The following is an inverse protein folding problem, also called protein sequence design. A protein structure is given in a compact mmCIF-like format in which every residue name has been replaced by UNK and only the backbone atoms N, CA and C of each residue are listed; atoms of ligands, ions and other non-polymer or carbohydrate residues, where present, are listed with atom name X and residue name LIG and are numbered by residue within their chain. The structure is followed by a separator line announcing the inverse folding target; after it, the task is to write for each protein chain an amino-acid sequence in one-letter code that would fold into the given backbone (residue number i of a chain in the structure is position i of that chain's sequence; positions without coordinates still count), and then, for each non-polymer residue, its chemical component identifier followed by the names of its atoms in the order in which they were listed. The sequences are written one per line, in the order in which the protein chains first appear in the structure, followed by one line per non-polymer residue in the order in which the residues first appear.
data_IF_985624591143
#
_entry.id   IF_985624591143
#
_cell.length_a   1.000
_cell.length_b   1.000
_cell.length_c   1.000
_cell.angle_alpha   90.00
_cell.angle_beta   90.00
_cell.angle_gamma   90.00
#
_symmetry.space_group_name_H-M   'P 1'
#
loop_
_entity.id
_entity.type
_entity.pdbx_description
1 polymer ?
#
# COMPACT_ATOMS: atom_id res chain seq x y z
N UNK A 1 1.65 -8.47 0.41
CA UNK A 1 1.03 -6.96 0.71
C UNK A 1 -0.09 -7.58 1.29
N UNK A 2 -0.55 -7.06 2.03
CA UNK A 2 -1.69 -7.09 3.06
C UNK A 2 -2.11 -5.57 2.34
N UNK A 3 -3.79 -6.07 2.50
CA UNK A 3 -4.59 -5.01 1.79
C UNK A 3 -6.39 -4.83 2.38
N UNK A 4 -6.53 -3.63 2.79
CA UNK A 4 -7.98 -3.60 3.38
C UNK A 4 -8.68 -3.27 2.09
N UNK A 5 -10.10 -3.74 2.38
CA UNK A 5 -10.81 -3.32 1.26
C UNK A 5 -12.40 -3.20 2.01
N UNK A 6 -12.62 -1.76 2.18
CA UNK A 6 -14.09 -1.11 3.00
C UNK A 6 -15.05 -1.17 1.87
N UNK A 7 -16.44 -1.26 2.32
CA UNK A 7 -17.37 -0.95 1.57
C UNK A 7 -18.21 -0.29 2.26
N UNK A 8 -18.75 0.55 2.50
CA UNK A 8 -19.47 1.61 3.22
C UNK A 8 -20.99 1.10 2.48
N UNK A 9 -21.84 0.01 3.38
CA UNK A 9 -23.09 0.09 2.82
C UNK A 9 -24.27 0.75 2.89
N UNK A 10 -24.30 1.90 3.69
CA UNK A 10 -25.24 3.61 3.53
C UNK A 10 -25.04 4.13 2.26
N UNK A 11 -23.62 4.21 2.37
CA UNK A 11 -23.45 5.41 0.94
C UNK A 11 -23.44 4.03 -0.75
N UNK A 12 -23.29 2.53 -0.53
CA UNK A 12 -23.19 1.82 -1.84
C UNK A 12 -25.10 2.14 -1.93
N UNK A 13 -24.95 2.41 -3.16
CA UNK A 13 -26.17 2.28 -3.72
C UNK A 13 -26.05 1.46 -5.17
N UNK A 14 -25.81 0.21 -5.02
CA UNK A 14 -25.86 -1.00 -5.73
C UNK A 14 -27.23 -1.28 -6.85
N UNK A 15 -28.19 -1.09 -6.27
CA UNK A 15 -29.10 -1.22 -6.63
C UNK A 15 -29.26 0.02 -8.10
N UNK A 16 -28.43 1.13 -8.14
CA UNK A 16 -28.45 2.44 -8.76
C UNK A 16 -27.10 2.03 -9.79
N UNK A 17 -26.28 1.95 -8.72
CA UNK A 17 -25.09 1.47 -9.92
C UNK A 17 -24.42 0.59 -11.18
N UNK A 18 -25.05 -0.29 -10.51
CA UNK A 18 -25.68 -2.14 -11.61
C UNK A 18 -24.00 -2.87 -11.20
N UNK A 19 -23.62 -2.52 -9.94
CA UNK A 19 -22.06 -3.39 -9.77
C UNK A 19 -21.23 -3.23 -10.23
N UNK A 20 -20.95 -1.61 -10.66
CA UNK A 20 -20.19 -0.73 -11.32
C UNK A 20 -18.49 -1.12 -11.00
N UNK A 21 -18.63 -1.76 -9.53
CA UNK A 21 -17.07 -2.21 -9.00
C UNK A 21 -16.51 -3.30 -9.76
N UNK A 22 -17.54 -4.37 -9.68
CA UNK A 22 -17.42 -5.61 -10.61
C UNK A 22 -17.20 -5.69 -11.73
N UNK A 23 -17.54 -4.97 -12.50
CA UNK A 23 -17.61 -4.57 -14.05
C UNK A 23 -16.33 -3.93 -14.40
N UNK A 24 -15.87 -3.00 -13.46
CA UNK A 24 -14.47 -2.25 -13.82
C UNK A 24 -13.60 -2.43 -13.13
N UNK A 25 -13.24 -4.01 -12.13
CA UNK A 25 -12.39 -4.84 -11.59
C UNK A 25 -11.23 -5.64 -12.68
N UNK A 26 -9.79 -5.43 -13.26
CA UNK A 26 -9.51 -5.60 -13.71
C UNK A 26 -9.11 -7.24 -13.65
N UNK A 27 -9.20 -8.19 -12.25
CA UNK A 27 -9.33 -9.12 -12.03
C UNK A 27 -10.34 -9.94 -12.24
N UNK A 28 -11.46 -9.38 -12.07
CA UNK A 28 -12.99 -10.05 -12.52
C UNK A 28 -12.73 -9.91 -14.16
N UNK A 29 -12.19 -9.33 -14.78
CA UNK A 29 -11.99 -8.95 -16.53
C UNK A 29 -11.18 -10.03 -16.88
N UNK A 30 -10.36 -10.89 -15.99
CA UNK A 30 -9.51 -12.18 -15.94
C UNK A 30 -9.86 -13.06 -15.72
N UNK A 31 -11.04 -13.28 -15.82
CA UNK A 31 -11.68 -14.48 -15.28
C UNK A 31 -11.62 -15.02 -13.92
N UNK A 32 -11.21 -14.42 -13.07
CA UNK A 32 -11.03 -14.47 -11.53
C UNK A 32 -12.19 -13.85 -10.73
N UNK A 33 -12.78 -14.22 -9.45
CA UNK A 33 -13.72 -13.69 -8.82
C UNK A 33 -13.32 -12.36 -7.55
N UNK A 34 -12.35 -11.28 -7.88
CA UNK A 34 -12.14 -10.27 -7.14
C UNK A 34 -13.28 -10.03 -6.42
N UNK A 35 -14.57 -9.42 -6.81
CA UNK A 35 -15.43 -8.62 -6.25
C UNK A 35 -16.96 -9.64 -7.20
N UNK A 36 -17.19 -10.09 -5.94
CA UNK A 36 -18.53 -10.90 -5.86
C UNK A 36 -19.50 -10.29 -5.28
N UNK A 37 -20.88 -10.65 -5.34
CA UNK A 37 -22.10 -10.18 -5.03
C UNK A 37 -22.64 -11.41 -4.30
N UNK A 38 -22.80 -10.68 -2.51
CA UNK A 38 -22.91 -11.38 -1.70
C UNK A 38 -24.62 -12.04 -1.49
N UNK A 39 -25.05 -12.83 -2.06
CA UNK A 39 -26.41 -14.03 -2.71
C UNK A 39 -27.30 -13.63 -1.17
N UNK A 40 -26.72 -13.50 -0.08
CA UNK A 40 -27.74 -12.57 1.42
C UNK A 40 -27.95 -11.51 1.00
N UNK A 41 -26.77 -10.45 1.29
CA UNK A 41 -27.03 -9.30 1.49
C UNK A 41 -27.54 -8.45 0.72
N UNK A 42 -27.25 -9.46 -0.44
CA UNK A 42 -26.88 -8.56 -2.04
C UNK A 42 -25.98 -7.14 -2.15
N UNK A 43 -24.74 -7.08 -1.28
CA UNK A 43 -24.13 -6.19 -1.34
C UNK A 43 -22.30 -6.40 -2.37
N UNK A 44 -21.78 -5.76 -2.71
CA UNK A 44 -20.48 -6.25 -3.14
C UNK A 44 -19.48 -6.72 -1.96
N UNK A 45 -18.57 -7.82 -1.93
CA UNK A 45 -17.44 -8.31 -1.11
C UNK A 45 -16.73 -8.42 -2.30
N UNK A 46 -15.53 -7.81 -1.76
CA UNK A 46 -13.88 -7.92 -2.24
C UNK A 46 -13.23 -8.75 -1.94
N UNK A 47 -12.66 -9.39 -2.71
CA UNK A 47 -11.39 -10.79 -1.84
C UNK A 47 -10.01 -9.74 -1.65
N UNK A 48 -9.62 -9.75 -0.59
CA UNK A 48 -8.60 -8.88 0.10
C UNK A 48 -7.47 -9.41 -0.66
N UNK A 49 -7.08 -10.74 -0.91
CA UNK A 49 -6.44 -11.96 -1.15
C UNK A 49 -5.81 -11.74 -3.41
N UNK A 50 -7.02 -11.46 -3.50
CA UNK A 50 -7.11 -11.12 -4.99
C UNK A 50 -6.93 -9.95 -5.79
N UNK A 51 -7.74 -9.21 -4.87
CA UNK A 51 -7.83 -7.83 -4.90
C UNK A 51 -5.81 -7.32 -4.63
N UNK A 52 -5.52 -6.44 -6.21
CA UNK A 52 -4.35 -5.70 -6.75
C UNK A 52 -4.19 -4.23 -6.21
N UNK A 53 -4.90 -3.56 -5.68
CA UNK A 53 -5.22 -2.23 -5.19
C UNK A 53 -5.02 -1.38 -6.49
N UNK A 54 -5.49 -1.54 -7.36
CA UNK A 54 -5.26 -0.92 -8.76
C UNK A 54 -6.26 0.47 -8.52
N UNK A 55 -7.52 0.65 -8.19
CA UNK A 55 -7.97 1.27 -7.48
C UNK A 55 -9.32 1.86 -8.25
N UNK A 56 -9.42 1.28 -9.15
CA UNK A 56 -10.79 1.09 -10.55
C UNK A 56 -12.02 1.01 -9.98
N UNK A 57 -12.21 0.52 -9.09
CA UNK A 57 -13.43 0.11 -7.92
C UNK A 57 -13.61 1.38 -7.23
N UNK A 58 -12.83 1.92 -6.76
CA UNK A 58 -12.78 2.86 -5.78
C UNK A 58 -13.26 4.46 -6.79
N UNK A 59 -12.15 4.67 -7.71
CA UNK A 59 -12.47 5.84 -8.50
C UNK A 59 -13.74 5.80 -9.12
N UNK A 60 -14.40 4.64 -9.85
CA UNK A 60 -15.39 4.35 -10.27
C UNK A 60 -16.24 4.92 -9.17
N UNK A 61 -16.48 3.96 -8.01
CA UNK A 61 -17.36 4.53 -7.44
C UNK A 61 -17.68 5.91 -6.88
N UNK A 62 -16.36 6.72 -6.52
CA UNK A 62 -16.34 8.31 -6.56
C UNK A 62 -17.06 8.62 -7.97
N UNK A 63 -16.48 8.89 -9.00
CA UNK A 63 -17.10 9.22 -10.01
C UNK A 63 -18.69 8.99 -9.95
N UNK A 64 -19.19 8.23 -9.61
CA UNK A 64 -21.00 8.32 -9.58
C UNK A 64 -21.70 8.49 -8.42
N UNK A 65 -20.00 9.52 -7.66
CA UNK A 65 -20.89 10.20 -6.12
C UNK A 65 -21.18 9.88 -4.93
N UNK A 66 -20.79 8.29 -4.64
CA UNK A 66 -21.10 7.60 -3.78
C UNK A 66 -20.15 7.57 -3.06
N UNK A 67 -18.40 7.36 -3.48
CA UNK A 67 -17.38 6.89 -2.35
C UNK A 67 -17.69 6.21 -1.60
N UNK A 68 -18.16 4.97 -1.56
CA UNK A 68 -18.99 3.57 -0.65
C UNK A 68 -17.55 2.56 -0.70
N UNK A 69 -16.80 2.57 -2.17
CA UNK A 69 -15.50 1.71 -1.36
C UNK A 69 -13.93 2.48 -1.12
N UNK A 70 -13.43 1.92 -0.10
CA UNK A 70 -12.27 2.30 -0.03
C UNK A 70 -11.27 1.25 -0.25
N UNK A 71 -9.91 0.88 -0.78
CA UNK A 71 -8.99 0.42 -0.67
C UNK A 71 -7.58 0.72 -0.12
N UNK A 72 -7.49 0.10 0.64
CA UNK A 72 -5.97 0.90 1.60
C UNK A 72 -4.63 -0.23 1.60
N UNK A 73 -3.94 -0.02 0.93
CA UNK A 73 -2.39 -0.73 0.82
C UNK A 73 -1.94 -0.83 2.13
N UNK A 74 -1.77 -1.72 3.02
CA UNK A 74 -0.99 -1.29 4.12
C UNK A 74 0.46 -1.62 4.30
N UNK A 75 0.84 -1.13 5.25
CA UNK A 75 2.46 -1.05 4.87
C UNK A 75 2.56 -2.42 5.39
N UNK A 76 3.60 -3.34 4.60
CA UNK A 76 4.37 -4.65 4.90
C UNK A 76 5.72 -4.25 5.41
N UNK A 77 6.31 -4.84 6.64
CA UNK A 77 7.51 -5.26 6.56
C UNK A 77 8.15 -5.88 4.93
N UNK A 78 9.58 -5.20 4.53
CA UNK A 78 10.22 -5.35 3.34
C UNK A 78 11.12 -6.76 3.22
N UNK A 79 10.54 -7.47 2.22
CA UNK A 79 11.20 -8.90 2.37
C UNK A 79 12.49 -8.75 2.19
N UNK A 80 13.43 -7.66 1.38
CA UNK A 80 14.51 -7.35 1.33
C UNK A 80 15.62 -7.35 2.54
N UNK A 81 16.73 -7.44 2.14
CA UNK A 81 17.58 -7.24 3.13
C UNK A 81 17.88 -5.58 3.27
N UNK A 82 17.93 -5.50 4.97
CA UNK A 82 17.56 -4.21 5.00
C UNK A 82 19.28 -3.62 4.85
N UNK A 83 19.43 -2.07 4.98
CA UNK A 83 20.85 -1.87 4.42
C UNK A 83 21.53 -0.99 6.38
N UNK A 84 20.34 -1.10 7.16
CA UNK A 84 20.68 -0.84 8.74
C UNK A 84 19.47 -1.01 9.53
N UNK A 85 20.23 -1.97 10.76
CA UNK A 85 19.80 -1.91 11.89
C UNK A 85 19.98 -1.76 12.95
N UNK A 86 19.45 -0.98 14.00
CA UNK A 86 20.27 -0.19 15.11
C UNK A 86 19.88 -1.47 16.12
N UNK A 87 19.35 -2.73 16.21
CA UNK A 87 18.77 -3.64 17.18
C UNK A 87 17.98 -4.27 17.19
N UNK A 88 17.12 -5.73 17.72
CA UNK A 88 16.53 -6.17 17.74
C UNK A 88 15.20 -5.26 18.18
N UNK A 89 14.25 -5.25 17.68
CA UNK A 89 13.06 -4.36 18.36
C UNK A 89 13.17 -3.06 17.81
N UNK A 90 14.60 -2.66 16.82
CA UNK A 90 14.48 -1.08 16.92
C UNK A 90 13.90 -1.01 15.49
N UNK A 91 14.30 0.52 15.55
CA UNK A 91 14.11 0.77 13.68
C UNK A 91 15.12 0.19 12.71
N UNK A 92 14.35 0.04 11.26
CA UNK A 92 15.28 -0.74 10.15
C UNK A 92 15.01 0.36 9.41
N UNK A 93 16.36 0.35 8.43
CA UNK A 93 16.31 1.00 6.78
C UNK A 93 16.63 0.00 6.39
N UNK A 94 15.74 0.18 4.89
CA UNK A 94 15.82 -0.30 3.86
C UNK A 94 16.16 -0.29 3.18
N UNK A 95 16.31 0.70 2.34
CA UNK A 95 16.78 1.32 0.67
C UNK A 95 17.23 2.81 1.57
N UNK A 96 18.23 3.37 0.62
CA UNK A 96 18.92 4.78 0.38
C UNK A 96 18.24 5.50 -0.93
N UNK A 97 18.36 6.64 -0.72
CA UNK A 97 17.99 7.67 -2.03
C UNK A 97 18.98 7.83 -2.90
N UNK A 98 19.21 7.63 -4.18
CA UNK A 98 20.24 7.22 -5.04
C UNK A 98 20.23 8.93 -5.28
N UNK A 99 21.52 9.96 -4.80
CA UNK A 99 21.84 10.92 -5.57
C UNK A 99 22.34 10.76 -7.20
N UNK A 100 21.62 12.01 -8.06
CA UNK A 100 21.71 11.96 -9.29
C UNK A 100 23.04 13.20 -9.74
N UNK A 101 24.48 12.97 -10.10
CA UNK A 101 25.21 13.62 -10.53
C UNK A 101 24.50 15.35 -11.47
N UNK A 102 25.08 16.46 -10.72
CA UNK A 102 24.05 17.58 -11.41
C UNK A 102 22.41 17.68 -11.42
N UNK A 103 21.73 16.75 -10.02
CA UNK A 103 20.51 16.97 -10.15
C UNK A 103 20.14 17.64 -8.44
N UNK A 104 19.41 17.93 -8.13
CA UNK A 104 19.28 18.16 -6.39
C UNK A 104 17.97 17.13 -6.04
N UNK A 105 18.10 16.51 -5.14
CA UNK A 105 17.04 15.29 -4.55
C UNK A 105 16.69 15.90 -3.57
N UNK A 106 15.59 15.70 -3.67
CA UNK A 106 14.79 15.78 -2.44
C UNK A 106 14.33 14.62 -1.84
N UNK A 107 14.53 14.71 -0.23
CA UNK A 107 14.04 13.39 0.36
C UNK A 107 12.67 14.08 1.27
N UNK A 108 11.54 13.72 0.90
CA UNK A 108 10.59 14.08 1.78
C UNK A 108 9.55 12.80 2.62
N UNK A 109 9.10 12.84 3.90
CA UNK A 109 8.63 11.67 4.28
C UNK A 109 8.08 12.46 5.74
N UNK A 110 7.29 11.95 6.60
CA UNK A 110 7.03 12.01 8.01
C UNK A 110 8.12 11.65 8.37
N UNK A 111 8.24 12.49 10.62
CA UNK A 111 9.29 12.04 11.26
C UNK A 111 9.26 10.14 11.43
N UNK A 112 10.49 9.81 11.45
CA UNK A 112 10.92 8.55 12.27
C UNK A 112 10.67 7.51 10.80
N UNK A 113 10.69 7.94 9.57
CA UNK A 113 10.86 7.01 8.01
C UNK A 113 12.41 6.88 8.01
N UNK A 114 14.02 7.36 8.80
CA UNK A 114 14.54 7.14 8.69
C UNK A 114 15.50 8.23 7.80
N UNK A 115 14.96 9.38 7.68
CA UNK A 115 15.50 10.45 6.75
C UNK A 115 16.89 10.98 7.09
N UNK A 116 16.65 11.15 8.44
CA UNK A 116 18.75 11.32 9.04
C UNK A 116 19.26 10.34 9.36
N UNK A 117 18.82 8.97 9.03
CA UNK A 117 19.89 7.77 9.05
C UNK A 117 20.29 7.40 7.56
N UNK A 118 19.44 7.62 6.83
CA UNK A 118 19.65 7.86 5.16
C UNK A 118 20.96 8.87 5.14
N UNK A 119 21.03 10.24 5.40
CA UNK A 119 21.75 11.64 5.11
C UNK A 119 23.09 11.04 6.11
N UNK A 120 22.60 10.47 7.20
CA UNK A 120 24.30 10.33 8.32
C UNK A 120 24.60 8.57 7.25
N UNK A 121 24.22 7.91 6.69
CA UNK A 121 24.76 7.06 6.08
C UNK A 121 25.84 7.46 4.47
N UNK A 122 24.81 8.12 3.78
CA UNK A 122 25.65 8.92 2.90
C UNK A 122 26.63 9.76 2.91
N UNK A 123 26.57 10.41 4.20
CA UNK A 123 27.67 11.13 4.54
C UNK A 123 28.90 10.66 4.93
N UNK A 124 28.90 8.87 5.37
CA UNK A 124 29.88 8.45 6.01
C UNK A 124 30.55 8.63 7.26
N UNK A 125 28.80 9.55 7.74
CA UNK A 125 29.00 9.50 9.64
C UNK A 125 28.40 8.02 10.10
N UNK A 126 27.49 7.24 9.58
CA UNK A 126 27.17 5.78 9.92
C UNK A 126 27.32 4.86 8.89
N UNK A 127 28.11 3.97 9.38
CA UNK A 127 28.56 2.39 8.46
C UNK A 127 27.35 1.93 8.64
N UNK A 128 26.55 1.54 7.28
CA UNK A 128 25.11 0.22 7.21
C UNK A 128 25.92 -0.99 7.82
N UNK A 129 24.85 -1.44 8.32
CA UNK A 129 25.44 -3.01 9.02
C UNK A 129 24.72 -3.77 8.10
N UNK A 130 23.84 -3.89 7.40
CA UNK A 130 22.91 -4.91 6.16
C UNK A 130 22.42 -5.53 6.96
N UNK A 131 21.87 -5.23 8.10
CA UNK A 131 21.19 -6.21 8.83
C UNK A 131 21.69 -6.69 10.08
N UNK A 132 23.00 -6.64 9.64
CA UNK A 132 23.81 -7.30 11.21
C UNK A 132 23.50 -6.51 12.53
N UNK A 133 22.87 -7.39 13.58
CA UNK A 133 22.49 -6.66 15.00
C UNK A 133 23.90 -6.89 15.48
N UNK A 134 24.59 -5.50 15.67
CA UNK A 134 25.54 -5.03 16.60
C UNK A 134 24.99 -5.24 18.16
N UNK A 135 25.57 -6.57 18.52
CA UNK A 135 25.41 -6.88 20.13
C UNK A 135 26.27 -5.26 20.40
N UNK A 136 25.79 -4.53 21.57
CA UNK A 136 25.96 -3.79 22.35
C UNK A 136 26.25 -4.33 23.88
#
# INVERSE_FOLDING_TARGET
MTRIAIINRELCKKDKCGYLCKKVCPINRTNEECIVVDEKTGFPIIDEGLCIGCGLCVSKCDKAEYKAIHVVNLPEQLKESPIHRFGKNQFILYRLPFPSPGKIVGLVGSNGLGKTTALEILSGQLKPNLGGEKES
#
